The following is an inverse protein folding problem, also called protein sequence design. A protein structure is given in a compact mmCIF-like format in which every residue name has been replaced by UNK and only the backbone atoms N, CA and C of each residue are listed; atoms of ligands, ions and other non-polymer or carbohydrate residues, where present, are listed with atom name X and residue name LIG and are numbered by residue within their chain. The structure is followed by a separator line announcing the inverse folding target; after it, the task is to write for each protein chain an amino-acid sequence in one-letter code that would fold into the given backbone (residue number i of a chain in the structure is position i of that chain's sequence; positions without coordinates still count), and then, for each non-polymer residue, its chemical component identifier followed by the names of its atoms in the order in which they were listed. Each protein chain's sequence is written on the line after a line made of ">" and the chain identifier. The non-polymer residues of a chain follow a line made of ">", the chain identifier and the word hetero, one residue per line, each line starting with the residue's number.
data_IF_594927625083
#
_entry.id   IF_594927625083
#
_cell.length_a   1.000
_cell.length_b   1.000
_cell.length_c   1.000
_cell.angle_alpha   90.00
_cell.angle_beta   90.00
_cell.angle_gamma   90.00
#
_symmetry.space_group_name_H-M   'P 1'
#
loop_
_entity.id
_entity.type
_entity.pdbx_description
1 polymer ?
#
# COMPACT_ATOMS: atom_id res chain seq x y z
N UNK A 1 -9.45 -7.33 -23.02
CA UNK A 1 -10.24 -6.87 -21.09
C UNK A 1 -9.46 -7.40 -20.55
N UNK A 2 -8.21 -7.29 -19.46
CA UNK A 2 -7.22 -7.59 -19.21
C UNK A 2 -7.18 -6.61 -17.64
N UNK A 3 -7.35 -5.45 -17.51
CA UNK A 3 -7.47 -4.76 -16.74
C UNK A 3 -8.22 -4.56 -15.44
N UNK A 4 -9.73 -5.26 -15.58
CA UNK A 4 -10.77 -5.29 -14.50
C UNK A 4 -10.17 -5.86 -13.32
N UNK A 5 -9.49 -7.28 -13.37
CA UNK A 5 -9.63 -8.50 -12.48
C UNK A 5 -8.26 -8.69 -12.10
N UNK A 6 -7.55 -7.82 -12.37
CA UNK A 6 -5.87 -7.72 -11.60
C UNK A 6 -6.79 -6.11 -10.16
N UNK A 7 -7.25 -5.31 -10.68
CA UNK A 7 -7.69 -4.42 -9.94
C UNK A 7 -8.48 -4.92 -8.73
N UNK A 8 -9.80 -5.94 -9.16
CA UNK A 8 -10.16 -6.66 -8.03
C UNK A 8 -9.11 -7.47 -7.65
N UNK A 9 -8.32 -8.02 -7.71
CA UNK A 9 -7.34 -8.61 -7.43
C UNK A 9 -6.64 -8.34 -6.04
N UNK A 10 -5.96 -6.95 -6.55
CA UNK A 10 -5.24 -6.19 -5.75
C UNK A 10 -5.96 -5.79 -4.57
N UNK A 11 -7.48 -5.34 -4.87
CA UNK A 11 -8.36 -5.02 -3.39
C UNK A 11 -8.72 -5.91 -3.03
N UNK A 12 -9.15 -7.15 -2.85
CA UNK A 12 -9.21 -8.26 -2.08
C UNK A 12 -7.98 -8.42 -1.40
N UNK A 13 -6.63 -8.49 -1.93
CA UNK A 13 -5.46 -8.65 -1.15
C UNK A 13 -5.37 -7.52 0.20
N UNK A 14 -5.80 -6.44 -0.64
CA UNK A 14 -5.54 -5.14 0.14
C UNK A 14 -6.56 -5.10 1.60
N UNK A 15 -8.04 -5.50 1.42
CA UNK A 15 -8.74 -5.98 2.39
C UNK A 15 -8.25 -7.25 3.27
N UNK A 16 -8.15 -8.16 2.75
CA UNK A 16 -7.33 -9.05 3.82
C UNK A 16 -6.08 -8.90 4.44
N UNK A 17 -5.57 -7.85 4.13
CA UNK A 17 -4.22 -7.04 5.02
C UNK A 17 -4.74 -6.04 5.81
N UNK A 18 -6.15 -5.39 6.01
CA UNK A 18 -6.39 -4.16 6.83
C UNK A 18 -5.87 -4.88 8.33
N UNK A 19 -5.38 -3.82 9.19
CA UNK A 19 -4.94 -3.31 10.10
C UNK A 19 -3.27 -4.49 10.49
N UNK A 20 -2.49 -4.49 9.79
CA UNK A 20 -1.83 -5.30 9.38
C UNK A 20 -1.02 -4.26 9.23
N UNK A 21 0.67 -4.51 10.02
CA UNK A 21 2.18 -3.90 9.25
C UNK A 21 2.27 -3.83 8.03
N UNK A 22 2.49 -2.76 7.05
CA UNK A 22 2.80 -2.93 5.87
C UNK A 22 4.10 -2.32 5.98
N UNK A 23 5.24 -2.33 4.78
CA UNK A 23 6.01 -1.73 4.52
C UNK A 23 5.97 -1.45 3.04
N UNK A 24 5.67 0.12 2.50
CA UNK A 24 5.23 0.85 1.76
C UNK A 24 6.62 1.19 0.97
N UNK A 25 6.25 0.95 -0.36
CA UNK A 25 8.07 1.71 -0.80
C UNK A 25 7.32 2.12 -2.35
N UNK A 26 7.36 3.76 -2.39
CA UNK A 26 6.80 4.86 -3.16
C UNK A 26 8.05 5.38 -4.39
N UNK A 27 7.25 4.98 -5.32
CA UNK A 27 8.32 6.11 -6.03
C UNK A 27 8.24 7.28 -6.81
N UNK A 28 8.93 8.40 -5.95
CA UNK A 28 8.48 9.60 -6.01
C UNK A 28 9.42 10.39 -7.36
N UNK A 29 10.19 9.39 -8.46
CA UNK A 29 10.30 10.14 -9.39
C UNK A 29 11.85 9.23 -10.01
N UNK A 30 12.76 10.12 -11.09
CA UNK A 30 13.79 9.26 -11.73
C UNK A 30 14.43 8.30 -11.30
N UNK A 31 14.75 8.94 -9.65
CA UNK A 31 16.19 8.33 -8.87
C UNK A 31 15.77 8.04 -7.34
N UNK A 32 14.59 8.60 -7.27
CA UNK A 32 14.24 8.95 -5.66
C UNK A 32 12.98 7.93 -5.05
N UNK A 33 13.20 6.48 -4.45
CA UNK A 33 12.01 5.64 -4.15
C UNK A 33 12.68 5.42 -2.63
N UNK A 34 11.65 5.59 -1.94
CA UNK A 34 11.00 5.50 -0.62
C UNK A 34 10.58 5.00 0.15
N UNK A 35 10.73 4.14 1.59
CA UNK A 35 10.45 3.14 2.14
C UNK A 35 9.78 3.50 3.02
N UNK A 36 8.59 3.10 3.78
CA UNK A 36 8.41 3.39 5.10
C UNK A 36 7.31 2.26 5.52
N UNK A 37 7.31 1.77 6.96
CA UNK A 37 6.79 1.04 7.38
C UNK A 37 5.63 1.77 8.63
N UNK A 38 4.27 1.33 7.88
CA UNK A 38 2.77 1.57 8.49
C UNK A 38 2.31 0.44 8.70
N UNK A 39 0.65 0.78 8.87
CA UNK A 39 -0.39 0.11 9.12
C UNK A 39 -1.27 0.36 8.08
N UNK A 40 -1.80 -0.63 7.41
CA UNK A 40 -3.15 -0.43 6.37
C UNK A 40 -4.35 0.04 7.70
N UNK A 41 -4.62 0.44 7.07
CA UNK A 41 -5.96 1.58 8.05
C UNK A 41 -7.07 1.12 7.10
N UNK A 42 -7.46 1.06 6.54
CA UNK A 42 -8.96 1.56 5.42
C UNK A 42 -8.09 1.08 4.21
N UNK A 43 -9.32 0.13 2.98
CA UNK A 43 -9.48 0.22 2.20
C UNK A 43 -10.67 1.06 1.58
N UNK A 44 -10.87 1.52 0.48
CA UNK A 44 -12.11 2.01 -0.42
C UNK A 44 -12.13 1.45 -1.77
N UNK A 45 -13.55 1.64 -2.32
CA UNK A 45 -13.39 1.17 -3.82
C UNK A 45 -11.86 1.56 -5.12
N UNK A 46 -11.28 2.77 -4.83
CA UNK A 46 -10.43 3.43 -5.70
C UNK A 46 -10.03 3.40 -5.23
N UNK A 47 -9.52 3.49 -3.55
CA UNK A 47 -7.86 3.75 -2.84
C UNK A 47 -8.14 3.10 -1.66
N UNK A 48 -6.81 3.16 -1.05
CA UNK A 48 -6.25 2.63 0.51
C UNK A 48 -5.71 3.66 1.47
N UNK A 49 -5.83 3.33 2.70
CA UNK A 49 -4.91 4.45 3.29
C UNK A 49 -4.25 3.85 4.44
N UNK A 50 -3.51 4.14 4.80
CA UNK A 50 -2.08 3.98 5.25
C UNK A 50 -1.46 4.94 6.46
N UNK A 51 -1.94 4.39 8.03
CA UNK A 51 -1.57 5.18 8.92
C UNK A 51 0.32 5.02 8.86
N UNK A 52 0.97 5.96 9.18
CA UNK A 52 2.54 6.09 9.15
C UNK A 52 2.67 6.29 10.55
N UNK A 53 3.49 5.71 11.96
CA UNK A 53 3.54 6.58 12.41
C UNK A 53 5.42 6.53 12.88
N UNK A 54 5.63 8.03 13.22
CA UNK A 54 6.82 8.59 13.37
C UNK A 54 7.34 8.29 14.79
N UNK A 55 8.37 8.31 15.30
CA UNK A 55 9.18 8.47 16.76
C UNK A 55 8.66 9.91 17.35
N UNK A 56 7.85 10.69 17.31
CA UNK A 56 7.33 11.31 17.94
C UNK A 56 5.91 11.55 18.02
N UNK A 57 5.68 10.36 17.89
CA UNK A 57 3.80 9.88 18.07
C UNK A 57 3.48 10.89 17.32
N UNK A 58 3.89 11.74 15.85
CA UNK A 58 3.14 12.19 14.90
C UNK A 58 2.60 11.05 14.17
N UNK A 59 1.14 11.03 13.83
CA UNK A 59 0.61 9.83 13.03
C UNK A 59 -0.14 10.57 11.86
N UNK A 60 0.35 10.06 10.34
CA UNK A 60 0.55 10.21 9.72
C UNK A 60 -0.27 10.07 8.48
N UNK A 61 -1.69 9.77 7.73
CA UNK A 61 -2.45 8.95 7.31
C UNK A 61 -1.88 9.45 5.54
N UNK A 62 -2.05 8.55 4.92
CA UNK A 62 -1.69 8.78 3.44
C UNK A 62 -2.52 7.60 2.81
N UNK A 63 -3.07 8.49 1.66
CA UNK A 63 -4.09 7.44 0.59
C UNK A 63 -3.37 7.23 -0.72
N UNK A 64 -3.17 6.04 -1.18
CA UNK A 64 -2.89 5.52 -2.18
C UNK A 64 -3.72 5.27 -3.15
N UNK A 65 -3.63 4.94 -4.57
CA UNK A 65 -4.61 4.23 -5.60
C UNK A 65 -4.40 2.82 -5.71
N UNK A 66 -5.48 1.60 -5.58
CA UNK A 66 -4.80 0.63 -6.57
C UNK A 66 -4.34 0.60 -8.33
N UNK A 67 -4.17 1.48 -8.90
CA UNK A 67 -3.62 1.88 -10.08
C UNK A 67 -1.59 2.39 -9.91
N UNK A 68 -1.92 2.91 -8.34
CA UNK A 68 -0.36 3.31 -8.37
C UNK A 68 0.04 1.91 -7.86
N UNK A 69 -0.36 0.88 -7.22
CA UNK A 69 -0.17 -0.51 -7.46
C UNK A 69 0.45 -1.18 -7.89
N UNK A 70 -0.94 -0.80 -9.23
CA UNK A 70 -0.84 -1.71 -10.42
C UNK A 70 0.27 -1.12 -11.38
N UNK A 71 0.79 -0.27 -11.33
CA UNK A 71 1.77 0.60 -12.04
C UNK A 71 2.86 0.47 -11.34
N UNK A 72 3.77 -0.07 -10.34
CA UNK A 72 4.91 -0.36 -9.80
C UNK A 72 4.80 1.18 -9.21
N UNK A 73 4.55 1.93 -9.09
CA UNK A 73 4.32 2.95 -8.38
C UNK A 73 4.28 3.26 -6.95
N UNK A 74 3.79 2.09 -6.85
CA UNK A 74 3.38 1.97 -4.84
C UNK A 74 3.89 0.40 -4.79
N UNK A 75 4.83 -0.19 -3.79
CA UNK A 75 5.02 -1.46 -3.80
C UNK A 75 4.45 -1.67 -2.52
N UNK A 76 3.85 -2.74 -1.61
CA UNK A 76 3.58 -3.10 -0.35
C UNK A 76 3.85 -4.43 -0.21
N UNK A 77 4.33 -4.14 0.93
CA UNK A 77 5.02 -5.62 1.90
C UNK A 77 3.94 -5.58 2.92
N UNK A 78 3.56 -7.20 3.18
CA UNK A 78 3.14 -7.12 4.74
C UNK A 78 4.11 -7.67 5.41
N UNK A 79 4.56 -7.10 6.24
CA UNK A 79 4.75 -7.68 7.65
C UNK A 79 4.54 -8.64 8.64
N UNK A 80 5.16 -9.57 8.43
CA UNK A 80 4.77 -10.85 9.57
C UNK A 80 3.89 -12.25 8.50
N UNK A 81 3.88 -11.88 7.03
CA UNK A 81 3.32 -12.76 6.48
C UNK A 81 4.45 -13.08 4.86
N UNK A 82 5.16 -13.89 4.72
CA UNK A 82 5.65 -14.16 3.33
C UNK A 82 4.73 -13.61 2.06
N UNK A 83 4.05 -12.66 2.52
CA UNK A 83 3.15 -12.42 1.44
C UNK A 83 3.71 -10.78 0.46
N UNK A 84 3.64 -10.64 -0.99
CA UNK A 84 4.12 -9.22 -1.38
C UNK A 84 3.14 -9.33 -2.50
N UNK A 85 2.85 -8.10 -2.12
CA UNK A 85 1.57 -7.49 -2.80
C UNK A 85 2.34 -6.43 -3.74
N UNK A 86 2.17 -6.91 -5.12
CA UNK A 86 3.29 -6.33 -5.99
C UNK A 86 3.25 -4.22 -6.47
#
# INVERSE_FOLDING_TARGET
>A
MVEKNSLVQIRKEMESCIGKRIQLKANKGRKKTFVKEGILESTYPSIFTVRFENDFKNVRKVSYSYTDVLTNTVEIRVCGSNKMIV
#
